data_IF_503890261138
#
_entry.id   IF_503890261138
#
_cell.length_a   1.000
_cell.length_b   1.000
_cell.length_c   1.000
_cell.angle_alpha   90.00
_cell.angle_beta   90.00
_cell.angle_gamma   90.00
#
_symmetry.space_group_name_H-M   'P 1'
#
loop_
_entity.id
_entity.type
_entity.pdbx_description
1 polymer ?
#
# COMPACT_ATOMS: atom_id res chain seq x y z
N UNK A 1 9.88 -43.64 22.89
CA UNK A 1 10.61 -43.30 22.00
C UNK A 1 9.68 -43.22 20.41
N UNK A 2 9.04 -41.81 19.91
CA UNK A 2 8.61 -41.65 19.09
C UNK A 2 9.00 -40.37 18.34
N UNK A 3 10.06 -40.71 17.49
CA UNK A 3 10.54 -39.58 16.90
C UNK A 3 9.29 -39.21 15.39
N UNK A 4 8.55 -38.23 15.50
CA UNK A 4 7.47 -37.35 14.87
C UNK A 4 8.66 -36.98 13.84
N UNK A 5 8.90 -37.58 12.18
CA UNK A 5 9.73 -37.06 11.09
C UNK A 5 9.12 -35.15 11.13
N UNK A 6 9.86 -34.95 10.51
CA UNK A 6 9.22 -33.37 10.28
C UNK A 6 8.98 -33.52 8.58
N UNK A 7 7.71 -33.10 8.67
CA UNK A 7 6.58 -32.99 7.29
C UNK A 7 7.51 -31.85 6.46
N UNK A 8 8.43 -32.46 5.29
CA UNK A 8 8.60 -30.90 4.26
C UNK A 8 7.10 -30.72 3.76
N UNK A 9 7.03 -29.78 3.43
CA UNK A 9 6.19 -28.78 2.98
C UNK A 9 6.76 -28.75 1.81
N UNK A 10 5.72 -29.13 0.46
CA UNK A 10 5.60 -29.28 -0.67
C UNK A 10 6.14 -28.13 -1.39
N UNK A 11 7.30 -28.53 -2.70
CA UNK A 11 8.09 -27.42 -3.25
C UNK A 11 6.74 -26.41 -3.83
N UNK A 12 6.99 -25.55 -3.49
CA UNK A 12 6.14 -24.46 -4.50
C UNK A 12 6.72 -24.58 -6.16
N UNK A 13 5.94 -24.00 -7.15
CA UNK A 13 6.02 -23.50 -8.28
C UNK A 13 6.88 -22.86 -8.21
N UNK A 14 7.95 -22.46 -8.92
CA UNK A 14 9.36 -21.69 -8.97
C UNK A 14 8.88 -20.07 -9.18
N UNK A 15 7.60 -20.06 -10.19
CA UNK A 15 6.24 -18.50 -10.54
C UNK A 15 5.99 -18.32 -9.40
N UNK A 16 5.76 -18.59 -8.74
CA UNK A 16 5.41 -17.81 -6.80
C UNK A 16 6.23 -17.17 -6.53
N UNK A 17 6.92 -17.72 -6.29
CA UNK A 17 8.43 -17.27 -5.62
C UNK A 17 9.18 -16.26 -6.17
N UNK A 18 9.04 -15.68 -7.16
CA UNK A 18 9.29 -14.33 -7.74
C UNK A 18 8.75 -13.28 -7.17
N UNK A 19 7.23 -13.87 -7.24
CA UNK A 19 6.33 -12.81 -6.84
C UNK A 19 6.68 -11.65 -5.51
N UNK A 20 7.43 -13.04 -4.38
CA UNK A 20 7.24 -12.66 -2.83
C UNK A 20 8.41 -11.67 -2.94
N UNK A 21 9.26 -12.15 -3.79
CA UNK A 21 10.78 -11.14 -3.87
C UNK A 21 10.50 -9.58 -4.21
N UNK A 22 9.56 -9.72 -5.39
CA UNK A 22 9.45 -8.28 -5.93
C UNK A 22 8.44 -7.30 -5.43
N UNK A 23 7.22 -8.06 -4.54
CA UNK A 23 6.41 -7.57 -3.96
C UNK A 23 7.09 -6.30 -2.55
N UNK A 24 8.48 -6.54 -2.47
CA UNK A 24 8.94 -5.15 -1.62
C UNK A 24 9.45 -4.14 -2.36
N UNK A 25 9.45 -4.22 -4.11
CA UNK A 25 10.03 -3.12 -4.60
C UNK A 25 8.77 -2.88 -5.97
N UNK A 26 7.94 -2.53 -5.33
CA UNK A 26 6.83 -1.69 -5.71
C UNK A 26 7.42 0.00 -6.22
N UNK A 27 8.17 -0.37 -7.75
CA UNK A 27 8.91 0.77 -8.12
C UNK A 27 7.98 1.71 -8.83
N UNK A 28 6.70 1.64 -8.75
CA UNK A 28 5.82 2.56 -8.96
C UNK A 28 5.78 3.61 -8.09
N UNK A 29 6.15 3.07 -6.79
CA UNK A 29 5.90 4.16 -5.50
C UNK A 29 7.40 5.06 -5.80
N UNK A 30 8.62 4.21 -5.85
CA UNK A 30 10.04 5.04 -6.23
C UNK A 30 9.45 6.32 -7.16
N UNK A 31 8.95 6.13 -8.27
CA UNK A 31 8.72 7.43 -9.26
C UNK A 31 7.75 8.34 -8.25
N UNK A 32 6.57 8.19 -7.47
CA UNK A 32 5.98 9.18 -7.06
C UNK A 32 6.64 10.30 -5.81
N UNK A 33 7.69 9.80 -5.21
CA UNK A 33 8.63 10.55 -3.87
C UNK A 33 9.19 11.21 -4.43
N UNK A 34 10.16 11.68 -5.92
CA UNK A 34 10.73 13.07 -6.47
C UNK A 34 9.47 13.48 -6.81
N UNK A 35 8.42 13.20 -7.67
CA UNK A 35 7.45 14.10 -8.06
C UNK A 35 6.72 14.58 -7.06
N UNK A 36 6.15 14.06 -5.58
CA UNK A 36 6.34 14.60 -4.74
C UNK A 36 6.91 16.10 -3.49
N UNK A 37 8.45 15.69 -4.34
CA UNK A 37 9.28 16.33 -3.88
C UNK A 37 9.50 17.56 -4.51
N UNK A 38 9.50 17.47 -5.46
CA UNK A 38 9.50 18.98 -6.65
C UNK A 38 8.18 19.70 -6.46
N UNK A 39 7.13 18.86 -6.63
CA UNK A 39 5.68 19.63 -6.21
C UNK A 39 5.85 20.73 -4.93
N UNK A 40 6.19 19.94 -3.85
CA UNK A 40 6.41 20.80 -2.17
C UNK A 40 7.59 22.02 -2.80
N UNK A 41 8.57 22.02 -3.08
CA UNK A 41 9.70 22.92 -4.05
C UNK A 41 8.88 24.20 -4.65
N UNK A 42 7.94 23.61 -5.79
CA UNK A 42 7.14 24.55 -6.42
C UNK A 42 6.25 25.29 -5.48
N UNK A 43 4.85 24.48 -4.44
CA UNK A 43 4.40 25.42 -3.32
C UNK A 43 5.29 26.32 -2.46
N UNK A 44 6.38 26.20 -1.78
CA UNK A 44 7.41 26.47 -1.32
C UNK A 44 7.45 28.05 -1.88
N UNK A 45 7.84 28.12 -3.16
CA UNK A 45 8.05 29.13 -4.33
C UNK A 45 7.15 29.60 -4.70
N UNK A 46 6.16 29.24 -4.64
CA UNK A 46 4.52 29.87 -4.56
C UNK A 46 4.26 30.82 -3.54
N UNK A 47 4.37 30.12 -2.07
CA UNK A 47 4.55 30.66 -0.95
C UNK A 47 5.17 32.03 -1.04
N UNK A 48 6.49 31.90 -1.54
CA UNK A 48 7.82 33.38 -1.01
C UNK A 48 7.06 34.12 -2.15
N UNK A 49 6.25 34.14 -3.43
CA UNK A 49 5.91 34.78 -4.13
C UNK A 49 5.00 35.73 -4.06
N UNK A 50 4.00 34.75 -2.99
CA UNK A 50 2.52 35.64 -2.74
C UNK A 50 2.96 36.16 -1.15
N UNK A 51 4.12 36.31 -0.62
CA UNK A 51 4.05 36.73 1.08
C UNK A 51 4.15 38.21 0.80
N UNK A 52 4.98 38.60 0.02
CA UNK A 52 4.99 40.24 -0.24
C UNK A 52 3.49 40.85 -0.46
N UNK A 53 2.90 40.32 -1.50
CA UNK A 53 1.67 40.25 -1.77
C UNK A 53 0.78 40.61 -0.53
N UNK A 54 0.80 39.65 0.05
CA UNK A 54 0.00 39.42 1.44
C UNK A 54 0.54 40.79 2.80
N UNK A 55 1.49 40.67 2.58
CA UNK A 55 2.30 41.70 3.39
C UNK A 55 1.89 43.16 3.70
N UNK A 56 0.79 43.51 2.10
CA UNK A 56 0.57 44.61 2.45
C UNK A 56 1.08 46.02 2.00
N UNK A 57 2.49 45.90 1.72
CA UNK A 57 3.73 46.92 1.19
C UNK A 57 3.16 47.69 0.33
N UNK A 58 2.63 49.29 0.42
CA UNK A 58 1.76 50.16 -0.30
C UNK A 58 2.96 51.47 -0.66
N UNK A 59 3.16 51.53 -1.81
CA UNK A 59 2.87 52.91 -2.86
C UNK A 59 3.42 52.55 -4.25
N UNK A 60 2.39 52.21 -5.24
CA UNK A 60 3.01 52.00 -6.65
C UNK A 60 3.62 53.23 -7.32
N UNK A 61 4.40 52.90 -7.49
CA UNK A 61 5.39 53.69 -8.90
C UNK A 61 5.26 53.05 -10.06
N UNK A 62 5.45 53.74 -10.69
CA UNK A 62 5.14 53.27 -12.40
C UNK A 62 6.15 52.14 -12.86
N UNK A 63 7.79 52.06 -12.21
CA UNK A 63 8.79 50.96 -12.34
C UNK A 63 8.19 49.59 -11.34
N UNK A 64 7.16 49.96 -10.47
CA UNK A 64 6.95 48.80 -9.25
C UNK A 64 5.27 48.33 -10.61
N UNK A 65 4.77 48.57 -11.23
CA UNK A 65 4.11 48.57 -11.63
C UNK A 65 4.37 46.70 -12.89
N UNK A 66 5.72 47.40 -13.86
CA UNK A 66 6.24 46.78 -14.54
C UNK A 66 6.96 46.03 -13.79
N UNK A 67 7.50 46.37 -12.79
CA UNK A 67 7.65 44.76 -11.89
C UNK A 67 7.02 43.75 -11.06
N UNK A 68 4.96 44.33 -10.68
CA UNK A 68 4.42 43.43 -10.26
C UNK A 68 3.58 42.94 -11.62
N UNK A 69 3.58 43.27 -12.78
CA UNK A 69 3.30 42.30 -14.27
C UNK A 69 4.35 41.25 -14.46
N UNK A 70 5.43 41.36 -14.29
CA UNK A 70 6.90 40.43 -14.43
C UNK A 70 6.48 39.35 -13.03
N UNK A 71 5.95 39.80 -12.10
CA UNK A 71 6.27 38.99 -11.09
C UNK A 71 4.32 38.18 -10.75
N UNK A 72 3.35 38.69 -11.52
CA UNK A 72 2.26 38.35 -11.66
C UNK A 72 2.31 37.42 -12.80
N UNK A 73 3.39 37.20 -14.14
CA UNK A 73 3.78 35.85 -15.10
C UNK A 73 4.07 34.95 -14.58
N UNK A 74 5.53 35.60 -13.63
CA UNK A 74 6.10 34.40 -12.86
C UNK A 74 5.06 33.56 -11.49
N UNK A 75 4.29 34.38 -10.92
CA UNK A 75 3.16 33.49 -10.39
C UNK A 75 2.38 32.55 -11.04
N UNK A 76 2.06 32.61 -12.36
CA UNK A 76 0.64 32.29 -13.02
C UNK A 76 1.63 31.00 -13.72
N UNK A 77 3.13 31.27 -14.25
CA UNK A 77 3.89 29.93 -14.93
C UNK A 77 4.13 28.90 -13.81
N UNK A 78 4.37 29.49 -12.91
CA UNK A 78 4.31 28.60 -11.38
C UNK A 78 3.22 27.86 -11.26
N UNK A 79 2.08 28.52 -11.50
CA UNK A 79 0.62 27.84 -10.78
C UNK A 79 0.39 26.77 -11.79
N UNK A 80 0.88 26.99 -13.27
CA UNK A 80 0.94 26.19 -14.36
C UNK A 80 1.59 25.04 -14.23
N UNK A 81 2.94 25.04 -13.41
CA UNK A 81 3.71 24.07 -13.55
C UNK A 81 3.44 23.05 -11.66
N UNK A 82 2.87 23.90 -11.25
CA UNK A 82 2.30 23.23 -10.10
C UNK A 82 1.16 21.81 -10.66
N UNK A 83 -0.15 22.83 -10.75
CA UNK A 83 -1.29 22.14 -11.65
C UNK A 83 -0.75 20.81 -12.80
N UNK A 84 0.47 21.17 -13.36
CA UNK A 84 0.63 19.75 -14.21
C UNK A 84 1.29 18.90 -13.31
N UNK A 85 2.24 19.12 -12.23
CA UNK A 85 3.04 17.97 -10.97
C UNK A 85 1.78 17.63 -10.35
N UNK A 86 0.82 18.38 -9.96
CA UNK A 86 -0.55 17.49 -9.20
C UNK A 86 -0.82 16.61 -10.14
N UNK A 87 -1.29 16.71 -11.49
CA UNK A 87 -2.10 15.90 -12.31
C UNK A 87 -1.20 14.77 -12.83
N UNK A 88 0.08 14.77 -12.72
CA UNK A 88 1.20 13.90 -13.07
C UNK A 88 1.10 12.63 -11.82
N UNK A 89 1.39 13.11 -10.93
CA UNK A 89 1.47 12.15 -9.45
C UNK A 89 -0.32 11.69 -9.36
N UNK A 90 -1.34 12.60 -9.91
CA UNK A 90 -2.71 11.72 -9.36
C UNK A 90 -2.82 10.51 -10.87
N UNK A 91 -2.15 10.89 -12.19
CA UNK A 91 -1.94 9.73 -12.61
C UNK A 91 -1.21 8.86 -12.37
N UNK A 92 -0.27 8.72 -11.39
CA UNK A 92 0.36 7.56 -11.35
C UNK A 92 -0.44 6.80 -9.98
N UNK A 93 -0.68 7.41 -9.08
CA UNK A 93 -1.32 7.42 -8.32
C UNK A 93 -2.96 6.50 -8.32
N UNK A 94 -3.33 6.81 -9.59
CA UNK A 94 -4.40 6.01 -10.16
C UNK A 94 -3.91 4.84 -10.82
N UNK A 95 -2.99 5.12 -11.29
CA UNK A 95 -2.61 4.13 -12.30
C UNK A 95 -2.14 2.67 -11.19
N UNK A 96 -1.44 3.02 -10.04
CA UNK A 96 -1.24 1.74 -9.40
C UNK A 96 -2.68 1.40 -8.57
N UNK A 97 -3.43 2.18 -7.99
CA UNK A 97 -4.58 1.69 -7.58
C UNK A 97 -5.02 0.47 -8.20
N UNK A 98 -4.84 0.90 -9.74
CA UNK A 98 -5.77 0.37 -10.97
C UNK A 98 -4.89 -1.32 -11.08
N UNK A 99 -3.75 -1.05 -10.95
CA UNK A 99 -3.19 -2.28 -11.14
C UNK A 99 -3.05 -3.46 -9.93
N UNK A 100 -3.25 -2.56 -8.70
CA UNK A 100 -3.39 -3.53 -7.23
C UNK A 100 -4.60 -3.67 -7.10
N UNK A 101 -5.81 -3.16 -7.42
CA UNK A 101 -7.39 -3.33 -7.50
C UNK A 101 -7.42 -5.05 -8.71
N UNK A 102 -6.89 -4.88 -10.10
CA UNK A 102 -6.80 -5.88 -10.61
C UNK A 102 -5.84 -7.12 -10.32
N UNK A 103 -4.99 -7.28 -8.98
CA UNK A 103 -3.99 -8.23 -9.08
C UNK A 103 -5.08 -10.01 -8.73
N UNK A 104 -4.50 -10.77 -9.68
CA UNK A 104 -5.37 -12.48 -9.01
C UNK A 104 -5.55 -12.41 -7.70
N UNK A 105 -4.23 -11.88 -7.02
CA UNK A 105 -4.15 -12.32 -5.50
C UNK A 105 -4.74 -11.79 -4.63
N UNK A 106 -5.26 -12.00 -3.37
CA UNK A 106 -5.65 -11.18 -2.31
C UNK A 106 -4.55 -10.40 -1.77
N UNK A 107 -5.38 -9.21 -1.84
CA UNK A 107 -3.81 -8.35 -0.58
C UNK A 107 -4.66 -7.74 -0.09
N UNK A 108 -4.40 -7.82 1.46
CA UNK A 108 -4.80 -6.66 2.41
C UNK A 108 -3.59 -6.25 3.08
N UNK A 109 -3.83 -5.01 3.81
CA UNK A 109 -2.64 -4.24 4.58
C UNK A 109 -3.46 -4.32 5.71
N UNK A 110 -2.79 -4.01 6.87
CA UNK A 110 -2.74 -4.74 8.16
C UNK A 110 -2.22 -3.04 9.12
N UNK A 111 -3.03 -2.71 10.14
CA UNK A 111 -1.89 -2.16 10.78
C UNK A 111 -1.28 -2.76 11.91
N UNK A 112 -0.17 -2.77 13.11
CA UNK A 112 0.24 -3.86 13.78
C UNK A 112 -0.39 -4.35 14.58
N UNK A 113 -1.93 -3.90 15.02
CA UNK A 113 -2.82 -4.12 15.43
C UNK A 113 -3.41 -5.72 14.61
N UNK A 114 -3.24 -5.56 13.76
CA UNK A 114 -4.28 -6.48 12.86
C UNK A 114 -5.12 -6.32 12.21
N UNK A 115 -5.51 -4.72 12.19
CA UNK A 115 -6.70 -4.13 11.63
C UNK A 115 -6.39 -4.09 10.20
N UNK A 116 -6.94 -4.46 9.19
CA UNK A 116 -7.63 -3.90 8.12
C UNK A 116 -7.26 -2.44 7.62
N UNK A 117 -6.67 -2.21 6.73
CA UNK A 117 -6.58 -0.82 7.17
C UNK A 117 -7.03 -0.51 5.17
N UNK A 118 -6.36 -1.79 4.35
CA UNK A 118 -6.93 -1.57 2.93
C UNK A 118 -7.08 -3.25 2.39
N UNK A 119 -7.80 -3.45 1.56
CA UNK A 119 -8.31 -4.70 0.72
C UNK A 119 -8.70 -4.61 -0.98
N UNK A 120 -7.83 -5.00 -1.35
CA UNK A 120 -8.19 -5.42 -3.22
C UNK A 120 -8.89 -6.16 -3.39
N UNK A 121 -10.04 -5.46 -4.57
CA UNK A 121 -11.02 -6.80 -5.04
C UNK A 121 -10.62 -8.06 -4.82
N UNK A 122 -9.72 -8.53 -5.19
CA UNK A 122 -9.47 -10.21 -5.21
C UNK A 122 -9.64 -11.01 -3.92
N UNK A 123 -9.38 -9.82 -2.64
CA UNK A 123 -9.33 -10.61 -1.17
C UNK A 123 -10.55 -9.94 -1.09
N UNK A 124 -11.82 -9.39 -1.80
CA UNK A 124 -12.94 -9.48 -1.49
C UNK A 124 -14.12 -10.28 -1.66
N UNK A 125 -13.16 -10.67 -3.11
CA UNK A 125 -14.03 -12.41 -3.81
C UNK A 125 -13.61 -13.97 -2.89
N UNK A 126 -12.30 -13.13 -2.33
CA UNK A 126 -11.61 -14.71 -1.34
C UNK A 126 -12.63 -15.04 -0.25
N UNK A 127 -12.61 -13.47 0.06
CA UNK A 127 -13.50 -13.91 1.96
C UNK A 127 -14.64 -13.76 1.57
N UNK A 128 -15.22 -13.26 0.39
CA UNK A 128 -16.86 -12.98 -0.05
C UNK A 128 -17.27 -11.96 0.79
N UNK A 129 -16.16 -10.76 0.71
CA UNK A 129 -16.87 -9.27 1.28
C UNK A 129 -17.01 -8.62 0.67
N UNK A 130 -17.41 -7.58 0.52
CA UNK A 130 -16.74 -6.04 -0.39
C UNK A 130 -15.38 -5.43 0.79
N UNK A 131 -14.79 -4.98 -0.34
CA UNK A 131 -13.31 -4.69 0.53
C UNK A 131 -13.97 -3.12 1.71
N UNK A 132 -14.29 -2.30 1.04
CA UNK A 132 -14.97 -1.37 2.19
C UNK A 132 -15.84 -1.60 3.47
N UNK A 133 -16.20 -3.30 3.18
CA UNK A 133 -16.72 -3.66 4.53
C UNK A 133 -15.56 -4.65 5.34
N UNK A 134 -14.05 -4.43 4.76
CA UNK A 134 -13.43 -5.18 5.78
C UNK A 134 -12.81 -4.39 6.19
N UNK A 135 -12.57 -3.08 5.53
CA UNK A 135 -11.67 -1.96 6.48
C UNK A 135 -11.94 -1.95 7.40
N UNK A 136 -11.06 -1.46 8.64
CA UNK A 136 -11.40 -1.38 10.25
C UNK A 136 -12.10 -2.59 10.83
N UNK A 137 -11.49 -3.59 10.35
CA UNK A 137 -12.30 -4.71 11.06
C UNK A 137 -10.78 -5.84 11.26
N UNK A 138 -10.08 -6.50 12.51
CA UNK A 138 -9.63 -7.32 12.56
C UNK A 138 -9.14 -8.50 11.09
N UNK A 139 -8.54 -8.57 10.87
CA UNK A 139 -8.09 -9.37 10.18
C UNK A 139 -8.23 -11.17 10.62
N UNK A 140 -7.86 -11.47 12.09
CA UNK A 140 -8.51 -12.44 12.69
C UNK A 140 -9.95 -13.25 12.58
N UNK A 141 -10.73 -11.82 12.80
CA UNK A 141 -11.89 -12.41 11.97
C UNK A 141 -12.74 -13.47 10.62
N UNK A 142 -11.74 -13.71 10.21
CA UNK A 142 -11.83 -13.84 8.50
C UNK A 142 -10.75 -14.98 8.74
N UNK A 143 -10.61 -15.41 9.66
CA UNK A 143 -9.33 -16.75 10.11
C UNK A 143 -10.25 -17.48 10.58
N UNK A 144 -9.95 -19.38 10.52
CA UNK A 144 -10.19 -19.77 11.36
C UNK A 144 -9.52 -19.87 12.74
N UNK A 145 -10.16 -20.63 13.14
CA UNK A 145 -9.62 -20.53 15.17
C UNK A 145 -8.39 -21.52 14.54
N UNK A 146 -7.82 -22.14 13.96
CA UNK A 146 -6.67 -22.93 13.46
C UNK A 146 -5.46 -22.67 13.24
N UNK A 147 -6.10 -21.35 12.66
CA UNK A 147 -4.85 -20.50 11.40
C UNK A 147 -4.56 -19.33 12.38
N UNK A 148 -5.19 -18.69 13.27
CA UNK A 148 -4.99 -17.79 14.60
C UNK A 148 -3.75 -17.58 15.21
N UNK A 149 -3.38 -19.16 15.83
CA UNK A 149 -1.68 -18.91 16.49
C UNK A 149 -0.55 -18.56 15.71
N UNK A 150 -0.57 -19.03 14.10
CA UNK A 150 0.19 -18.88 13.15
C UNK A 150 -0.06 -17.37 12.84
N UNK A 151 -1.10 -16.77 12.60
CA UNK A 151 -1.09 -15.39 12.52
C UNK A 151 -0.47 -14.55 13.22
N UNK A 152 -1.04 -14.78 14.24
CA UNK A 152 -0.25 -13.72 15.60
C UNK A 152 1.47 -14.34 15.85
N UNK A 153 1.70 -15.09 15.33
CA UNK A 153 3.24 -15.67 15.40
C UNK A 153 3.67 -15.08 14.27
N UNK A 154 2.97 -14.97 12.83
CA UNK A 154 3.66 -14.08 11.84
C UNK A 154 4.00 -12.66 12.48
N UNK A 155 2.88 -12.02 12.48
CA UNK A 155 2.94 -10.51 13.46
C UNK A 155 3.77 -10.37 14.21
N UNK A 156 4.26 -11.06 15.10
CA UNK A 156 5.07 -11.16 16.32
C UNK A 156 6.62 -11.11 15.54
N UNK A 157 6.91 -11.92 14.88
CA UNK A 157 7.58 -11.80 13.85
C UNK A 157 8.73 -11.24 13.21
N UNK A 158 7.73 -10.49 12.23
CA UNK A 158 7.86 -9.25 11.57
C UNK A 158 7.95 -7.91 12.57
N UNK A 159 7.70 -7.97 13.84
CA UNK A 159 7.51 -7.09 14.77
C UNK A 159 9.14 -7.21 15.18
N UNK A 160 9.45 -7.64 15.01
CA UNK A 160 11.22 -8.39 15.50
C UNK A 160 11.85 -7.61 14.43
N UNK A 161 11.64 -7.66 13.02
CA UNK A 161 12.55 -7.18 11.66
C UNK A 161 12.62 -8.98 11.69
N UNK A 162 12.25 -9.85 11.81
CA UNK A 162 12.40 -11.19 10.90
C UNK A 162 11.70 -11.33 10.11
N UNK A 163 11.97 -12.19 9.20
CA UNK A 163 11.64 -12.96 7.45
C UNK A 163 10.02 -14.25 7.88
N UNK A 164 8.73 -14.02 7.55
CA UNK A 164 7.96 -14.59 7.86
C UNK A 164 8.05 -15.71 6.38
N UNK A 165 8.56 -17.25 6.73
CA UNK A 165 8.15 -17.94 5.68
C UNK A 165 6.77 -18.53 4.99
N UNK A 166 5.95 -18.13 3.76
CA UNK A 166 4.86 -18.51 3.54
C UNK A 166 4.47 -19.49 4.13
N UNK A 167 3.00 -19.19 4.91
CA UNK A 167 2.17 -19.85 5.58
C UNK A 167 0.86 -20.81 4.66
N UNK A 168 -0.26 -22.00 5.29
CA UNK A 168 -0.97 -22.18 4.85
C UNK A 168 -2.38 -21.71 6.03
N UNK A 169 -2.89 -20.88 5.60
CA UNK A 169 -4.37 -20.45 6.39
C UNK A 169 -5.55 -20.95 6.01
N UNK A 170 -6.11 -21.61 6.76
CA UNK A 170 -7.72 -21.56 6.82
C UNK A 170 -8.38 -20.25 6.85
N UNK A 171 -8.78 -19.87 5.75
CA UNK A 171 -9.71 -18.76 6.17
C UNK A 171 -11.06 -18.84 6.52
N UNK A 172 -12.18 -18.13 6.43
CA UNK A 172 -13.41 -18.38 6.48
C UNK A 172 -14.33 -17.03 6.19
N UNK A 173 -14.99 -17.80 4.98
CA UNK A 173 -15.53 -17.19 3.96
C UNK A 173 -16.88 -16.76 4.71
N UNK A 174 -17.01 -15.63 4.21
CA UNK A 174 -19.00 -14.79 4.45
C UNK A 174 -19.68 -15.91 5.00
N UNK A 175 -20.00 -16.89 4.17
CA UNK A 175 -21.04 -18.35 4.33
C UNK A 175 -20.46 -19.36 5.30
N UNK A 176 -19.29 -18.90 6.12
CA UNK A 176 -18.49 -19.58 7.13
C UNK A 176 -17.98 -21.14 6.52
N UNK A 177 -17.69 -21.30 5.10
CA UNK A 177 -17.06 -22.03 4.53
C UNK A 177 -15.41 -21.69 4.38
N UNK A 178 -14.77 -22.92 4.66
CA UNK A 178 -13.50 -22.57 5.10
C UNK A 178 -12.49 -23.01 3.99
N UNK A 179 -11.62 -21.83 3.69
CA UNK A 179 -10.98 -21.83 2.72
C UNK A 179 -9.57 -22.22 2.43
N UNK A 180 -8.65 -23.10 2.02
CA UNK A 180 -7.14 -23.09 2.54
C UNK A 180 -6.71 -22.11 1.58
N UNK A 181 -5.61 -21.02 1.93
CA UNK A 181 -4.79 -20.34 1.39
C UNK A 181 -3.57 -20.14 1.59
N UNK A 182 -2.54 -20.08 0.84
CA UNK A 182 -0.85 -20.01 0.85
C UNK A 182 -1.20 -18.58 1.31
N UNK A 183 -0.12 -17.94 2.36
CA UNK A 183 -0.15 -16.86 2.93
C UNK A 183 1.46 -16.40 2.72
N UNK A 184 1.54 -15.11 1.73
CA UNK A 184 2.84 -14.19 2.13
C UNK A 184 2.24 -12.86 3.16
N UNK A 185 3.59 -12.79 3.76
CA UNK A 185 3.68 -11.50 4.92
C UNK A 185 4.91 -10.41 4.80
N UNK A 186 4.79 -9.56 4.73
CA UNK A 186 5.91 -8.52 4.69
C UNK A 186 5.35 -7.14 5.43
N UNK A 187 6.75 -6.66 6.00
CA UNK A 187 6.82 -5.66 6.68
C UNK A 187 6.53 -4.30 5.57
N UNK A 188 5.50 -3.98 5.25
CA UNK A 188 5.44 -2.05 4.60
C UNK A 188 5.76 -0.87 5.39
N UNK A 189 6.52 -0.17 4.90
CA UNK A 189 6.50 1.36 5.76
C UNK A 189 6.18 2.34 4.54
N UNK A 190 4.96 3.20 5.33
CA UNK A 190 4.50 4.40 5.00
C UNK A 190 5.08 5.02 5.60
N UNK A 191 5.59 5.97 4.50
CA UNK A 191 6.92 7.13 4.93
C UNK A 191 5.97 8.26 5.86
N UNK A 192 4.97 8.47 5.66
CA UNK A 192 4.02 9.40 6.29
C UNK A 192 3.35 9.06 7.63
N UNK A 193 2.76 8.05 8.06
CA UNK A 193 2.81 6.97 9.31
C UNK A 193 3.31 6.83 10.42
N UNK A 194 4.97 6.54 9.78
CA UNK A 194 5.84 6.18 10.61
C UNK A 194 5.95 5.26 11.38
N UNK A 195 4.51 4.14 11.37
CA UNK A 195 4.22 3.02 11.95
C UNK A 195 4.09 1.95 11.03
N UNK A 196 5.19 1.04 10.90
CA UNK A 196 4.84 -0.26 9.84
C UNK A 196 3.83 -0.63 9.69
N UNK A 197 3.28 -1.18 8.45
CA UNK A 197 2.01 -1.49 8.06
C UNK A 197 2.82 -2.86 7.91
N UNK A 198 1.27 -4.28 7.87
CA UNK A 198 2.16 -5.62 7.14
C UNK A 198 1.07 -5.92 5.82
N UNK A 199 2.11 -6.06 4.92
CA UNK A 199 0.74 -6.65 3.77
C UNK A 199 0.57 -7.94 3.45
N UNK A 200 -0.11 -8.12 3.35
CA UNK A 200 -0.52 -9.76 3.12
C UNK A 200 -1.21 -9.75 1.99
N UNK A 201 -0.59 -11.42 1.39
CA UNK A 201 -0.95 -11.82 -0.08
C UNK A 201 -1.37 -12.93 0.19
N UNK A 202 -2.76 -13.37 -0.61
CA UNK A 202 -3.08 -14.87 -0.13
C UNK A 202 -3.68 -15.64 -1.18
N UNK A 203 -3.14 -16.82 -1.75
CA UNK A 203 -3.66 -17.38 -2.65
C UNK A 203 -4.66 -18.33 -2.31
N UNK A 204 -5.46 -18.96 -2.63
CA UNK A 204 -6.54 -20.04 -3.01
C UNK A 204 -5.60 -20.87 -3.40
N UNK A 205 -5.29 -21.82 -2.55
CA UNK A 205 -5.12 -23.71 -3.35
C UNK A 205 -6.21 -24.56 -2.67
N UNK A 206 -7.27 -24.63 -3.04
CA UNK A 206 -8.65 -25.13 -2.54
C UNK A 206 -8.34 -26.60 -3.62
N UNK A 207 -8.06 -25.91 -4.92
CA UNK A 207 -7.78 -26.50 -6.11
C UNK A 207 -6.54 -27.52 -6.77
N UNK A 208 -5.39 -27.45 -5.22
CA UNK A 208 -4.17 -28.34 -5.53
C UNK A 208 -4.22 -29.30 -4.94
N UNK A 209 -5.39 -29.64 -3.89
CA UNK A 209 -5.74 -30.73 -2.93
C UNK A 209 -6.22 -31.86 -3.86
N UNK A 210 -6.46 -31.26 -4.61
CA UNK A 210 -7.44 -32.45 -5.54
C UNK A 210 -6.42 -33.15 -6.46
N UNK A 211 -5.26 -33.46 -6.38
CA UNK A 211 -4.48 -34.31 -7.10
C UNK A 211 -2.82 -35.22 -6.15
N UNK A 212 -3.11 -35.15 -4.80
CA UNK A 212 -2.41 -36.07 -4.19
C UNK A 212 -3.19 -37.47 -3.75
#
# INVERSE_FOLDING_TARGET
>A
MLHGKPVCPPAMPPEIGLCVHSAGNWSGMQLLTPALEDLLEDLEELDRLLHPIRAGDGAVRAEDLLLQKSRLAEIYDLVDELIAGIRSVDIGCRRYRDRFARLPAGCLCTGKDGVILEANRAAGTLFGRAPGLMQGTPLDAYLNQESIPAFRSAVAALSRGEEVPVQEFSLTRFDGTPIPAAVAVSTSYDPGSGAPELLWVFWDVSGKRRRE
#
